data_IF_352859937230
#
_entry.id   IF_352859937230
#
_cell.length_a   1.000
_cell.length_b   1.000
_cell.length_c   1.000
_cell.angle_alpha   90.00
_cell.angle_beta   90.00
_cell.angle_gamma   90.00
#
_symmetry.space_group_name_H-M   'P 1'
#
loop_
_entity.id
_entity.type
_entity.pdbx_description
1 polymer ?
#
# COMPACT_ATOMS: atom_id res chain seq x y z
N UNK A 1 9.72 1.37 6.42
CA UNK A 1 8.26 0.87 6.61
C UNK A 1 8.00 -0.31 5.79
N UNK A 2 7.81 -1.44 6.61
CA UNK A 2 7.25 -2.67 5.72
C UNK A 2 5.84 -2.64 5.02
N UNK A 3 5.47 -3.90 4.25
CA UNK A 3 3.93 -3.77 3.51
C UNK A 3 2.87 -4.05 5.01
N UNK A 4 3.47 -4.80 5.66
CA UNK A 4 2.44 -4.81 6.76
C UNK A 4 2.15 -3.52 7.71
N UNK A 5 3.16 -2.20 7.88
CA UNK A 5 3.54 -1.67 8.64
C UNK A 5 2.49 -0.32 7.86
N UNK A 6 2.78 -0.44 6.43
CA UNK A 6 1.63 0.07 5.37
C UNK A 6 0.25 0.08 4.97
N UNK A 7 -0.06 -1.17 5.09
CA UNK A 7 -1.29 -1.66 5.43
C UNK A 7 -2.29 -1.10 6.76
N UNK A 8 -1.81 -1.40 7.58
CA UNK A 8 -1.89 -0.96 8.75
C UNK A 8 -2.51 0.05 8.90
N UNK A 9 -1.20 1.39 8.60
CA UNK A 9 -1.60 2.41 9.02
C UNK A 9 -3.13 2.73 7.61
N UNK A 10 -2.60 2.01 6.58
CA UNK A 10 -3.44 2.61 5.85
C UNK A 10 -5.42 2.36 6.05
N UNK A 11 -5.47 1.03 7.02
CA UNK A 11 -6.68 0.43 6.91
C UNK A 11 -7.23 1.46 8.19
N UNK A 12 -6.10 2.12 8.88
CA UNK A 12 -6.51 2.60 9.89
C UNK A 12 -7.02 4.40 9.53
N UNK A 13 -6.15 5.11 8.65
CA UNK A 13 -6.88 5.99 8.19
C UNK A 13 -8.56 5.57 7.19
N UNK A 14 -8.32 4.56 6.98
CA UNK A 14 -9.80 4.34 6.26
C UNK A 14 -10.80 4.40 7.36
N UNK A 15 -10.59 3.55 8.08
CA UNK A 15 -11.44 3.29 9.54
C UNK A 15 -11.78 4.72 9.83
N UNK A 16 -10.64 5.67 10.42
CA UNK A 16 -10.89 6.49 11.10
C UNK A 16 -11.86 8.05 9.84
N UNK A 17 -11.33 7.45 8.77
CA UNK A 17 -12.62 8.26 8.02
C UNK A 17 -13.97 7.74 7.57
N UNK A 18 -14.08 6.53 7.32
CA UNK A 18 -15.29 5.80 7.63
C UNK A 18 -16.24 5.89 8.49
N UNK A 19 -15.88 6.35 9.66
CA UNK A 19 -16.26 6.20 10.64
C UNK A 19 -16.61 8.08 11.01
N UNK A 20 -16.32 9.17 9.80
CA UNK A 20 -16.31 10.30 10.40
C UNK A 20 -15.36 10.50 11.78
N UNK A 21 -14.31 9.92 11.96
CA UNK A 21 -13.39 10.73 13.47
C UNK A 21 -12.47 11.28 12.68
N UNK A 22 -12.11 11.74 11.51
CA UNK A 22 -11.35 12.57 11.02
C UNK A 22 -12.53 14.38 10.60
N UNK A 23 -11.92 15.51 11.28
CA UNK A 23 -12.09 16.34 11.45
C UNK A 23 -12.34 17.21 9.49
N UNK A 24 -13.12 17.81 8.91
CA UNK A 24 -12.67 18.48 8.03
C UNK A 24 -11.95 19.15 7.46
N UNK A 25 -11.00 19.74 8.39
CA UNK A 25 -10.25 20.19 7.73
C UNK A 25 -8.49 19.49 7.73
N UNK A 26 -8.64 18.18 8.13
CA UNK A 26 -7.76 17.56 8.50
C UNK A 26 -8.12 16.21 7.32
N UNK A 27 -9.38 16.41 6.85
CA UNK A 27 -9.37 14.93 5.64
C UNK A 27 -7.98 15.08 4.34
N UNK A 28 -8.21 16.51 3.82
CA UNK A 28 -6.78 16.38 2.75
C UNK A 28 -5.80 15.49 2.91
N UNK A 29 -5.31 15.98 4.17
CA UNK A 29 -3.98 15.37 4.81
C UNK A 29 -3.98 14.01 5.01
N UNK A 30 -5.27 13.29 5.61
CA UNK A 30 -5.55 12.35 5.67
C UNK A 30 -5.52 11.41 4.32
N UNK A 31 -6.35 11.51 3.13
CA UNK A 31 -6.08 11.24 2.19
C UNK A 31 -5.15 11.22 1.65
N UNK A 32 -4.21 12.29 1.51
CA UNK A 32 -2.82 12.12 0.79
C UNK A 32 -1.92 11.28 1.35
N UNK A 33 -2.15 11.04 3.00
CA UNK A 33 -1.21 9.98 3.20
C UNK A 33 -2.07 8.77 2.84
N UNK A 34 -3.61 8.22 2.70
CA UNK A 34 -3.83 6.86 2.33
C UNK A 34 -3.57 6.69 0.97
N UNK A 35 -3.06 7.82 0.07
CA UNK A 35 -2.50 7.86 -1.29
C UNK A 35 -1.38 7.59 -1.89
N UNK A 36 -0.15 7.82 -0.41
CA UNK A 36 1.01 7.59 -0.58
C UNK A 36 1.22 6.01 -0.33
N UNK A 37 0.05 5.48 1.13
CA UNK A 37 0.55 4.22 1.25
C UNK A 37 0.12 3.12 0.29
N UNK A 38 -1.04 3.87 -0.04
CA UNK A 38 -1.36 2.76 -0.87
C UNK A 38 -0.46 2.62 -2.48
N UNK A 39 0.13 3.84 -2.70
CA UNK A 39 1.33 3.67 -4.20
C UNK A 39 2.25 2.91 -3.52
N UNK A 40 2.79 2.91 -2.07
CA UNK A 40 3.88 2.18 -1.74
C UNK A 40 3.58 0.69 -1.49
N UNK A 41 2.17 0.64 -1.15
CA UNK A 41 1.92 -0.95 -0.93
C UNK A 41 2.16 -1.79 -2.56
N UNK A 42 1.58 -0.95 -3.87
CA UNK A 42 1.37 -1.28 -5.07
C UNK A 42 2.69 -1.50 -5.51
N UNK A 43 3.61 -0.58 -5.00
CA UNK A 43 5.68 -0.79 -5.97
C UNK A 43 6.23 -2.11 -4.84
N UNK A 44 5.36 -2.39 -3.71
CA UNK A 44 6.33 -3.63 -3.01
C UNK A 44 5.25 -5.05 -3.64
N UNK A 45 4.41 -4.38 -3.93
CA UNK A 45 3.80 -6.21 -4.72
C UNK A 45 4.23 -6.30 -6.17
N UNK A 46 4.21 -5.16 -6.84
CA UNK A 46 4.76 -5.12 -8.01
C UNK A 46 6.60 -5.83 -8.12
N UNK A 47 7.11 -4.90 -7.52
CA UNK A 47 8.56 -5.72 -7.06
C UNK A 47 8.98 -7.68 -6.66
N UNK A 48 7.74 -7.76 -5.84
CA UNK A 48 7.79 -9.38 -5.54
C UNK A 48 7.18 -10.08 -7.09
N UNK A 49 6.16 -9.76 -7.45
CA UNK A 49 5.57 -10.26 -8.90
C UNK A 49 6.72 -10.20 -9.90
N UNK A 50 7.50 -9.03 -9.87
CA UNK A 50 8.62 -9.17 -10.91
C UNK A 50 10.02 -10.22 -10.39
N UNK A 51 10.10 -10.23 -9.00
CA UNK A 51 11.01 -11.03 -9.01
C UNK A 51 10.80 -12.38 -9.08
N UNK A 52 9.32 -13.09 -8.83
CA UNK A 52 8.50 -14.31 -8.95
C UNK A 52 8.62 -14.36 -10.92
N UNK A 53 8.22 -13.37 -11.23
CA UNK A 53 8.56 -13.71 -12.82
C UNK A 53 9.78 -14.11 -13.01
N UNK A 54 10.82 -13.09 -12.74
CA UNK A 54 12.33 -13.86 -13.21
C UNK A 54 12.80 -14.70 -12.85
N UNK A 55 12.16 -15.59 -11.39
CA UNK A 55 12.45 -16.69 -11.08
C UNK A 55 11.99 -17.73 -11.74
N UNK A 56 10.82 -17.63 -12.49
CA UNK A 56 10.16 -18.15 -13.45
C UNK A 56 10.93 -18.66 -14.87
N UNK A 57 11.18 -17.37 -15.33
CA UNK A 57 12.34 -17.76 -16.51
C UNK A 57 13.04 -18.29 -16.60
N UNK A 58 13.57 -18.25 -15.36
CA UNK A 58 15.20 -18.66 -14.95
C UNK A 58 15.15 -20.47 -15.16
N UNK A 59 13.91 -21.03 -14.46
CA UNK A 59 13.24 -22.32 -14.17
C UNK A 59 13.27 -22.71 -15.62
N UNK A 60 12.26 -21.71 -16.56
CA UNK A 60 11.50 -22.59 -17.37
C UNK A 60 12.58 -22.63 -19.12
N UNK A 61 13.91 -22.16 -18.80
CA UNK A 61 14.74 -22.13 -20.02
C UNK A 61 15.65 -23.23 -19.54
N UNK A 62 15.37 -24.73 -18.93
CA UNK A 62 15.87 -25.77 -18.86
C UNK A 62 15.72 -27.08 -20.01
#
# INVERSE_FOLDING_TARGET
MTYQDAYEQLTTIVDDIENERVPLDELPEKIRRATELITFCQTRLRAVETEYQQIIERMGKR
#
